data_IF_002082786925
#
_entry.id   IF_002082786925
#
_cell.length_a   1.000
_cell.length_b   1.000
_cell.length_c   1.000
_cell.angle_alpha   90.00
_cell.angle_beta   90.00
_cell.angle_gamma   90.00
#
_symmetry.space_group_name_H-M   'P 1'
#
loop_
_entity.id
_entity.type
_entity.pdbx_description
1 polymer ?
#
# COMPACT_ATOMS: atom_id res chain seq x y z
N UNK A 1 19.84 18.14 -16.05
CA UNK A 1 19.83 18.47 -14.96
C UNK A 1 18.69 17.60 -14.19
N UNK A 2 19.11 17.23 -13.32
CA UNK A 2 17.51 16.06 -12.48
C UNK A 2 16.88 17.16 -11.93
N UNK A 3 15.81 16.81 -11.86
CA UNK A 3 14.41 17.10 -11.12
C UNK A 3 15.09 17.35 -9.63
N UNK A 4 14.71 18.25 -8.42
CA UNK A 4 14.96 18.28 -7.01
C UNK A 4 13.73 17.40 -6.82
N UNK A 5 13.84 16.88 -5.05
CA UNK A 5 12.92 15.46 -4.66
C UNK A 5 11.63 16.49 -4.38
N UNK A 6 12.02 17.91 -4.06
CA UNK A 6 10.69 18.66 -3.98
C UNK A 6 9.82 18.63 -5.21
N UNK A 7 10.44 19.05 -6.37
CA UNK A 7 9.85 19.44 -7.41
C UNK A 7 8.85 17.55 -8.05
N UNK A 8 9.90 16.50 -7.80
CA UNK A 8 9.29 15.15 -7.93
C UNK A 8 8.10 15.32 -7.45
N UNK A 9 7.84 15.62 -6.09
CA UNK A 9 6.85 15.61 -4.70
C UNK A 9 5.74 15.93 -5.74
N UNK A 10 5.81 17.30 -5.69
CA UNK A 10 4.91 18.14 -6.38
C UNK A 10 4.52 17.64 -8.16
N UNK A 11 5.04 16.98 -8.95
CA UNK A 11 4.78 17.22 -10.08
C UNK A 11 4.19 15.27 -9.70
N UNK A 12 4.21 14.50 -9.00
CA UNK A 12 3.58 12.81 -8.23
C UNK A 12 2.08 14.01 -7.81
N UNK A 13 2.18 14.89 -6.91
CA UNK A 13 0.67 15.91 -6.37
C UNK A 13 -0.21 15.97 -7.82
N UNK A 14 0.41 16.64 -8.30
CA UNK A 14 -0.14 17.08 -9.87
C UNK A 14 -1.01 16.26 -10.79
N UNK A 15 -0.20 15.26 -10.85
CA UNK A 15 -0.24 13.82 -11.62
C UNK A 15 -1.42 13.33 -11.07
N UNK A 16 -1.57 13.07 -10.00
CA UNK A 16 -2.46 12.54 -9.02
C UNK A 16 -4.23 13.13 -8.48
N UNK A 17 -3.61 14.36 -8.82
CA UNK A 17 -4.76 15.37 -8.87
C UNK A 17 -5.31 15.18 -10.82
N UNK A 18 -4.56 15.00 -11.67
CA UNK A 18 -5.37 14.88 -12.81
C UNK A 18 -5.87 13.89 -12.95
N UNK A 19 -5.08 12.61 -12.63
CA UNK A 19 -5.94 11.56 -12.48
C UNK A 19 -6.82 11.12 -11.74
N UNK A 20 -7.36 11.66 -10.87
CA UNK A 20 -8.60 12.22 -10.20
C UNK A 20 -10.14 12.36 -10.76
N UNK A 21 -9.52 13.81 -11.35
CA UNK A 21 -10.31 14.29 -12.28
C UNK A 21 -10.71 13.77 -14.00
N UNK A 22 -9.26 12.84 -14.02
CA UNK A 22 -9.66 12.16 -15.41
C UNK A 22 -10.76 11.25 -15.08
N UNK A 23 -10.67 10.18 -14.05
CA UNK A 23 -11.53 9.31 -13.44
C UNK A 23 -12.88 9.57 -13.03
N UNK A 24 -13.42 10.76 -12.19
CA UNK A 24 -14.64 11.48 -12.15
C UNK A 24 -15.01 12.05 -13.44
N UNK A 25 -14.55 12.55 -15.06
CA UNK A 25 -14.87 12.42 -15.97
C UNK A 25 -15.37 11.28 -16.67
N UNK A 26 -14.28 10.64 -16.57
CA UNK A 26 -14.69 8.94 -16.91
C UNK A 26 -16.12 8.45 -16.28
N UNK A 27 -16.61 8.56 -15.08
CA UNK A 27 -17.73 8.35 -14.10
C UNK A 27 -19.20 8.97 -15.38
N UNK A 28 -18.90 10.17 -15.53
CA UNK A 28 -20.00 11.25 -16.08
C UNK A 28 -20.61 10.52 -17.19
N UNK A 29 -18.87 10.04 -18.38
CA UNK A 29 -19.89 9.48 -19.10
C UNK A 29 -20.73 8.30 -19.51
N UNK A 30 -21.52 8.32 -20.98
CA UNK A 30 -22.34 7.17 -21.17
C UNK A 30 -21.70 6.21 -21.43
N UNK A 31 -22.02 4.63 -21.18
CA UNK A 31 -21.25 3.61 -21.05
C UNK A 31 -20.35 3.64 -22.74
N UNK A 32 -21.39 3.79 -23.81
CA UNK A 32 -20.83 3.99 -25.40
C UNK A 32 -19.73 4.79 -24.96
N UNK A 33 -19.24 5.95 -24.59
CA UNK A 33 -17.81 6.90 -24.42
C UNK A 33 -16.82 6.17 -23.28
N UNK A 34 -16.91 5.34 -22.67
CA UNK A 34 -16.32 4.59 -21.55
C UNK A 34 -15.23 3.85 -21.91
N UNK A 35 -14.97 3.99 -23.45
CA UNK A 35 -13.80 3.23 -24.19
C UNK A 35 -12.83 4.09 -24.95
N UNK A 36 -11.68 3.60 -25.85
CA UNK A 36 -11.09 4.85 -26.58
C UNK A 36 -11.94 5.08 -27.84
N UNK A 37 -12.24 4.48 -28.24
CA UNK A 37 -12.89 4.53 -29.55
C UNK A 37 -14.27 4.84 -29.51
N UNK A 38 -15.24 4.82 -28.09
CA UNK A 38 -16.41 5.28 -27.68
C UNK A 38 -15.74 6.63 -27.79
N UNK A 39 -15.22 7.30 -26.99
CA UNK A 39 -14.72 8.94 -26.29
C UNK A 39 -14.53 9.45 -27.45
N UNK A 40 -13.56 8.53 -28.53
CA UNK A 40 -12.93 9.33 -29.69
C UNK A 40 -14.48 10.00 -30.83
N UNK A 41 -15.27 9.00 -30.42
CA UNK A 41 -16.56 9.17 -31.95
C UNK A 41 -17.85 10.14 -31.13
N UNK A 42 -17.88 9.59 -30.20
CA UNK A 42 -18.19 10.37 -28.76
C UNK A 42 -18.36 12.38 -29.03
N UNK A 43 -17.12 12.33 -28.29
CA UNK A 43 -16.81 13.76 -28.47
C UNK A 43 -16.04 14.83 -30.00
N UNK A 44 -16.06 13.45 -31.07
CA UNK A 44 -15.33 13.92 -32.16
C UNK A 44 -14.06 14.62 -31.33
N UNK A 45 -13.02 13.69 -31.15
CA UNK A 45 -12.08 13.84 -30.48
C UNK A 45 -10.78 13.02 -30.71
N UNK A 46 -9.71 13.76 -30.71
CA UNK A 46 -8.42 12.32 -31.97
C UNK A 46 -8.27 10.92 -31.22
N UNK A 47 -8.23 9.80 -31.75
CA UNK A 47 -8.23 8.79 -30.82
C UNK A 47 -6.97 8.72 -30.54
N UNK A 48 -5.68 9.03 -30.24
CA UNK A 48 -4.65 9.03 -29.98
C UNK A 48 -4.50 9.79 -28.55
N UNK A 49 -5.53 10.86 -28.35
CA UNK A 49 -5.76 11.76 -27.22
C UNK A 49 -6.59 11.40 -26.26
N UNK A 50 -7.35 10.36 -27.45
CA UNK A 50 -8.41 9.11 -26.10
C UNK A 50 -7.85 8.45 -25.84
N UNK A 51 -6.47 7.69 -26.28
CA UNK A 51 -6.26 6.52 -25.89
C UNK A 51 -5.10 7.24 -24.52
N UNK A 52 -4.69 8.20 -24.47
CA UNK A 52 -4.01 8.93 -23.56
C UNK A 52 -4.69 9.14 -22.18
N UNK A 53 -5.96 9.62 -22.42
CA UNK A 53 -6.78 9.91 -21.44
C UNK A 53 -7.14 8.96 -20.87
N UNK A 54 -7.23 7.28 -21.13
CA UNK A 54 -7.84 6.14 -20.51
C UNK A 54 -6.51 5.98 -20.29
N UNK A 55 -5.13 6.14 -20.61
CA UNK A 55 -3.60 5.46 -20.09
C UNK A 55 -3.54 5.87 -18.50
N UNK A 56 -3.54 7.34 -19.11
CA UNK A 56 -3.51 8.45 -17.72
C UNK A 56 -4.32 7.99 -16.54
N UNK A 57 -6.52 7.49 -16.85
CA UNK A 57 -6.70 6.90 -15.51
C UNK A 57 -5.94 5.86 -15.39
N UNK A 58 -5.32 4.46 -16.23
CA UNK A 58 -4.55 3.69 -15.68
C UNK A 58 -2.92 3.66 -15.00
N UNK A 59 -2.85 5.06 -15.13
CA UNK A 59 -1.44 4.71 -14.70
C UNK A 59 -1.19 4.59 -12.66
N UNK A 60 -0.13 3.93 -12.86
CA UNK A 60 0.31 3.32 -11.61
C UNK A 60 0.70 4.55 -10.58
N UNK A 61 1.24 5.66 -11.06
CA UNK A 61 1.65 6.77 -10.36
C UNK A 61 1.17 7.99 -10.73
N UNK A 62 1.36 9.46 -10.07
CA UNK A 62 0.91 10.64 -10.33
C UNK A 62 2.15 11.36 -11.84
N UNK A 63 3.41 10.58 -11.30
CA UNK A 63 4.01 11.03 -12.30
C UNK A 63 4.49 10.44 -13.78
N UNK A 64 3.82 8.75 -13.99
CA UNK A 64 3.36 7.80 -15.03
C UNK A 64 1.69 8.82 -15.66
N UNK A 65 1.15 9.30 -14.53
CA UNK A 65 -0.09 10.12 -15.55
C UNK A 65 0.49 11.68 -16.09
N UNK A 66 1.48 12.14 -15.97
CA UNK A 66 1.87 13.28 -16.20
C UNK A 66 2.88 12.73 -17.71
N UNK A 67 3.51 11.30 -17.84
CA UNK A 67 4.30 10.68 -18.95
C UNK A 67 2.84 10.38 -19.78
N UNK A 68 1.91 10.06 -19.67
CA UNK A 68 0.55 9.54 -20.39
C UNK A 68 0.07 10.89 -20.91
N UNK A 69 -0.02 12.24 -20.36
CA UNK A 69 -1.14 12.83 -20.65
C UNK A 69 -1.09 13.13 -22.36
N UNK A 70 -2.25 13.86 -22.90
CA UNK A 70 -2.13 14.70 -23.57
C UNK A 70 -1.47 16.06 -23.68
N UNK A 71 -1.14 16.55 -25.03
CA UNK A 71 0.04 17.74 -24.47
C UNK A 71 -1.45 19.12 -23.98
N UNK A 72 -0.85 20.46 -23.40
CA UNK A 72 -2.26 21.17 -23.20
C UNK A 72 -3.10 21.47 -24.19
N UNK A 73 -2.39 21.59 -25.45
CA UNK A 73 -3.58 22.01 -26.24
C UNK A 73 -5.21 21.10 -26.75
N UNK A 74 -4.61 19.96 -26.53
CA UNK A 74 -5.34 18.94 -26.80
C UNK A 74 -6.30 18.71 -25.55
N UNK A 75 -5.84 19.09 -24.19
CA UNK A 75 -6.47 19.08 -22.96
C UNK A 75 -7.93 20.21 -22.87
N UNK A 76 -6.97 21.56 -23.82
CA UNK A 76 -7.98 22.33 -23.72
C UNK A 76 -9.00 22.67 -24.85
N UNK A 77 -8.67 21.89 -26.00
CA UNK A 77 -9.59 21.27 -27.10
C UNK A 77 -10.95 19.98 -26.24
N UNK A 78 -10.05 19.28 -25.20
CA UNK A 78 -11.25 18.38 -24.35
C UNK A 78 -11.74 18.79 -23.45
N UNK A 79 -11.41 19.77 -22.82
CA UNK A 79 -12.52 20.59 -21.58
C UNK A 79 -13.11 21.44 -22.89
N UNK A 80 -13.09 22.13 -24.07
CA UNK A 80 -14.13 22.58 -24.74
C UNK A 80 -15.44 21.69 -25.68
N UNK A 81 -14.62 20.65 -25.78
CA UNK A 81 -15.75 19.17 -26.60
C UNK A 81 -16.96 18.58 -24.70
N UNK A 82 -16.14 19.29 -23.52
CA UNK A 82 -16.59 18.25 -22.41
C UNK A 82 -17.50 19.30 -21.86
N UNK A 83 -17.69 20.41 -21.77
CA UNK A 83 -18.03 21.91 -21.68
C UNK A 83 -19.69 21.36 -21.68
N UNK A 84 -20.22 21.07 -22.58
CA UNK A 84 -21.51 20.70 -22.20
C UNK A 84 -22.14 19.47 -22.29
N UNK A 85 -21.59 18.79 -21.56
CA UNK A 85 -21.41 17.28 -21.30
C UNK A 85 -21.23 17.01 -19.89
N UNK A 86 -20.74 17.58 -19.11
CA UNK A 86 -20.20 17.30 -17.61
C UNK A 86 -20.49 17.88 -16.89
N UNK A 87 -20.89 18.42 -15.62
CA UNK A 87 -20.86 18.98 -14.32
C UNK A 87 -20.34 20.03 -14.26
N UNK A 88 -20.70 21.61 -14.01
CA UNK A 88 -19.94 23.05 -13.89
C UNK A 88 -18.70 22.57 -12.82
N UNK A 89 -19.04 22.05 -11.60
CA UNK A 89 -17.95 21.73 -10.61
C UNK A 89 -16.83 21.19 -11.36
N UNK A 90 -17.27 19.93 -12.26
CA UNK A 90 -15.86 18.88 -12.97
C UNK A 90 -15.29 19.79 -13.70
N UNK A 91 -15.94 20.65 -14.65
CA UNK A 91 -15.24 21.27 -16.01
C UNK A 91 -14.98 22.32 -14.72
N UNK A 92 -15.16 23.18 -13.60
CA UNK A 92 -14.01 23.67 -12.83
C UNK A 92 -12.72 23.03 -12.59
N UNK A 93 -12.49 21.93 -12.44
CA UNK A 93 -11.38 21.40 -11.92
C UNK A 93 -10.63 20.93 -13.10
N UNK A 94 -11.41 20.21 -13.89
CA UNK A 94 -10.53 20.23 -15.42
C UNK A 94 -9.79 21.33 -15.66
N UNK A 95 -10.43 22.45 -15.85
CA UNK A 95 -9.95 23.51 -16.09
C UNK A 95 -8.37 23.66 -15.13
N UNK A 96 -9.09 23.84 -14.33
CA UNK A 96 -7.65 23.98 -13.00
C UNK A 96 -6.54 23.38 -13.12
N UNK A 97 -6.95 21.85 -13.42
CA UNK A 97 -5.75 20.77 -13.34
C UNK A 97 -4.94 21.30 -15.16
N UNK A 98 -5.55 21.68 -15.54
CA UNK A 98 -5.15 21.80 -16.51
C UNK A 98 -3.92 22.89 -16.84
N UNK A 99 -4.50 24.75 -15.89
CA UNK A 99 -3.77 25.22 -15.84
C UNK A 99 -2.65 25.25 -15.36
N UNK A 100 -2.69 24.15 -14.04
CA UNK A 100 -1.82 23.95 -13.21
C UNK A 100 -0.55 22.81 -14.27
N UNK A 101 -1.15 22.56 -15.34
CA UNK A 101 -0.22 21.34 -15.82
C UNK A 101 0.97 22.23 -17.05
N UNK A 102 -0.31 23.36 -17.41
CA UNK A 102 0.56 24.62 -18.23
C UNK A 102 1.70 24.99 -17.55
N UNK A 103 1.27 25.64 -16.36
CA UNK A 103 2.12 26.30 -15.37
C UNK A 103 3.33 25.29 -15.47
N UNK A 104 3.08 24.21 -15.56
CA UNK A 104 4.42 23.34 -14.62
C UNK A 104 5.09 22.95 -15.63
N UNK A 105 4.68 22.80 -17.15
CA UNK A 105 5.65 22.86 -18.32
C UNK A 105 6.73 24.52 -18.06
N UNK A 106 5.34 25.49 -17.79
CA UNK A 106 6.25 26.83 -18.19
C UNK A 106 7.87 26.59 -17.00
N UNK A 107 7.71 26.12 -16.22
CA UNK A 107 8.34 26.76 -14.54
C UNK A 107 9.29 25.77 -14.98
N UNK A 108 9.39 24.64 -15.29
CA UNK A 108 10.44 23.29 -15.18
C UNK A 108 10.51 22.63 -16.34
N UNK A 109 9.44 22.45 -17.35
CA UNK A 109 10.19 22.17 -18.82
C UNK A 109 10.21 23.02 -19.98
N UNK A 110 10.52 23.22 -20.60
CA UNK A 110 9.88 23.87 -21.79
C UNK A 110 8.80 23.16 -23.32
N UNK A 111 8.82 21.91 -22.91
CA UNK A 111 7.82 21.31 -23.26
C UNK A 111 7.12 19.80 -22.90
N UNK A 112 6.45 19.53 -23.29
CA UNK A 112 6.01 18.10 -22.76
C UNK A 112 6.90 17.02 -23.07
N UNK A 113 7.94 17.06 -24.03
CA UNK A 113 8.52 16.05 -24.79
C UNK A 113 9.98 16.32 -23.74
N UNK A 114 10.09 17.19 -23.03
CA UNK A 114 11.25 17.53 -22.36
C UNK A 114 11.16 17.24 -21.09
N UNK A 115 9.57 17.27 -19.76
CA UNK A 115 9.03 16.65 -19.25
C UNK A 115 8.83 15.26 -18.94
N UNK A 116 8.84 14.77 -20.09
CA UNK A 116 8.38 13.20 -20.68
C UNK A 116 10.30 12.52 -20.20
N UNK A 117 11.27 13.00 -20.70
CA UNK A 117 12.50 13.16 -20.69
C UNK A 117 13.08 12.99 -19.67
N UNK A 118 12.69 14.28 -18.79
CA UNK A 118 13.05 14.44 -17.35
C UNK A 118 12.77 13.59 -16.71
N UNK A 119 11.38 13.10 -16.33
CA UNK A 119 10.60 12.03 -15.62
C UNK A 119 11.23 10.72 -15.63
N UNK A 120 11.72 10.09 -17.34
CA UNK A 120 12.24 8.97 -17.44
C UNK A 120 13.67 9.02 -17.14
N UNK A 121 14.54 9.74 -17.51
CA UNK A 121 15.80 9.81 -16.67
C UNK A 121 15.68 10.23 -15.30
N UNK A 122 15.13 10.84 -14.24
CA UNK A 122 14.75 10.39 -13.37
C UNK A 122 14.48 8.93 -12.66
N UNK A 123 13.58 8.51 -13.22
CA UNK A 123 12.85 7.18 -13.23
C UNK A 123 14.58 6.05 -12.96
N UNK A 124 15.58 6.33 -13.99
CA UNK A 124 17.06 5.89 -13.61
C UNK A 124 17.91 6.48 -12.73
N UNK A 125 17.93 7.63 -12.17
CA UNK A 125 18.97 8.07 -11.12
C UNK A 125 18.56 8.16 -9.71
N UNK A 126 17.09 7.41 -9.72
CA UNK A 126 16.50 7.34 -7.92
C UNK A 126 17.29 5.96 -7.33
N UNK A 127 18.28 5.25 -8.50
CA UNK A 127 18.97 4.42 -7.56
C UNK A 127 20.16 4.68 -6.60
N UNK A 128 19.97 5.95 -6.65
CA UNK A 128 21.66 6.59 -5.85
C UNK A 128 21.43 7.70 -5.38
N UNK A 129 20.69 7.92 -4.49
CA UNK A 129 20.07 9.13 -3.73
C UNK A 129 20.47 8.52 -2.10
N UNK A 130 21.60 8.94 -1.06
CA UNK A 130 21.48 8.90 0.35
C UNK A 130 20.67 9.93 0.78
N UNK A 131 20.23 10.97 0.30
CA UNK A 131 20.15 12.40 1.09
C UNK A 131 18.62 12.15 2.30
N UNK A 132 17.57 11.51 1.27
CA UNK A 132 16.46 11.01 1.51
C UNK A 132 16.39 10.21 2.87
N UNK A 133 17.37 9.02 3.04
CA UNK A 133 17.51 8.15 4.53
C UNK A 133 18.08 9.23 5.36
N UNK A 134 18.64 10.13 4.90
CA UNK A 134 19.31 11.10 6.30
C UNK A 134 18.41 11.47 7.56
N UNK A 135 17.34 12.40 6.31
CA UNK A 135 16.05 12.90 7.86
C UNK A 135 15.48 11.68 8.45
N UNK A 136 15.31 10.55 7.50
CA UNK A 136 13.97 9.22 8.18
C UNK A 136 15.19 8.75 9.22
N UNK A 137 16.65 8.74 9.34
CA UNK A 137 17.11 8.01 9.84
C UNK A 137 17.39 9.25 11.52
N UNK A 138 17.45 10.36 11.32
CA UNK A 138 17.13 11.33 11.89
C UNK A 138 15.84 11.15 13.35
N UNK A 139 14.87 11.09 12.53
CA UNK A 139 13.63 10.75 12.83
C UNK A 139 13.02 9.57 13.53
N UNK A 140 13.84 8.38 13.01
CA UNK A 140 13.99 7.42 13.76
C UNK A 140 15.01 7.69 14.88
N UNK A 141 16.08 7.62 14.93
CA UNK A 141 17.09 7.99 16.53
C UNK A 141 16.18 9.02 17.29
N UNK A 142 15.92 10.17 16.86
CA UNK A 142 15.24 11.13 17.77
C UNK A 142 13.37 9.96 18.56
N UNK A 143 13.11 9.61 17.46
CA UNK A 143 11.83 8.94 18.12
C UNK A 143 12.41 7.57 19.21
N UNK A 144 13.00 7.02 18.93
CA UNK A 144 14.02 5.72 19.52
C UNK A 144 14.16 6.55 20.86
N UNK A 145 14.95 7.64 20.76
CA UNK A 145 15.47 8.35 22.12
C UNK A 145 14.34 8.67 23.52
N UNK A 146 13.39 9.24 22.54
CA UNK A 146 12.33 9.93 22.86
C UNK A 146 11.06 8.51 23.64
N UNK A 147 10.77 7.45 23.01
CA UNK A 147 10.21 6.37 23.46
C UNK A 147 10.80 5.05 23.99
N UNK A 148 12.34 5.78 24.11
CA UNK A 148 13.13 4.34 24.77
C UNK A 148 13.25 2.70 24.26
N UNK A 149 12.32 3.17 22.59
CA UNK A 149 12.06 1.70 22.45
C UNK A 149 12.60 2.09 20.67
N UNK A 150 12.95 1.18 20.53
CA UNK A 150 13.52 0.68 19.25
C UNK A 150 12.76 -0.78 18.53
N UNK A 151 12.87 -0.82 17.31
CA UNK A 151 12.73 -2.46 16.33
C UNK A 151 13.87 -2.09 15.29
N UNK A 152 14.85 -2.90 15.07
CA UNK A 152 15.66 -3.12 14.36
C UNK A 152 14.61 -3.27 12.94
N UNK A 153 13.76 -4.47 12.37
CA UNK A 153 13.35 -5.05 11.69
C UNK A 153 11.50 -5.60 11.97
N UNK A 154 11.04 -4.93 10.96
CA UNK A 154 9.54 -5.51 10.50
C UNK A 154 9.80 -6.25 9.59
N UNK A 155 9.39 -7.37 9.44
CA UNK A 155 8.99 -8.18 8.34
C UNK A 155 7.33 -8.89 8.12
N UNK A 156 6.81 -8.34 7.39
CA UNK A 156 5.56 -8.71 6.90
C UNK A 156 4.94 -9.69 5.78
N UNK A 157 4.13 -10.04 5.90
CA UNK A 157 3.77 -10.82 5.14
C UNK A 157 1.78 -11.14 5.17
N UNK A 158 1.40 -10.66 3.98
CA UNK A 158 -0.28 -10.68 3.42
C UNK A 158 -0.42 -11.79 2.51
N UNK A 159 -1.22 -12.74 2.69
CA UNK A 159 -1.85 -13.53 1.77
C UNK A 159 -3.37 -13.49 1.97
N UNK A 160 -3.57 -13.29 0.55
CA UNK A 160 -5.05 -12.52 0.20
C UNK A 160 -5.54 -14.13 -1.11
N UNK A 161 -6.69 -14.73 -0.52
CA UNK A 161 -6.61 -16.16 -1.20
C UNK A 161 -8.62 -16.00 -0.99
N UNK A 162 -9.24 -16.40 -2.01
CA UNK A 162 -10.30 -16.57 -1.85
C UNK A 162 -11.23 -17.50 -0.62
N UNK A 163 -12.08 -17.14 0.15
CA UNK A 163 -12.67 -17.96 0.78
C UNK A 163 -13.62 -18.86 0.51
N UNK A 164 -13.06 -19.71 0.43
CA UNK A 164 -14.13 -20.66 0.25
C UNK A 164 -15.19 -21.07 0.95
N UNK A 165 -15.30 -20.96 2.25
CA UNK A 165 -16.74 -21.18 3.31
C UNK A 165 -17.32 -19.90 3.16
N UNK A 166 -16.65 -18.66 3.13
CA UNK A 166 -17.73 -17.65 2.81
C UNK A 166 -17.72 -16.44 1.33
N UNK A 167 -17.63 -17.18 0.45
CA UNK A 167 -17.19 -16.01 -1.13
C UNK A 167 -17.31 -14.71 -0.62
N UNK A 168 -18.13 -14.46 0.27
CA UNK A 168 -18.43 -12.37 0.33
C UNK A 168 -17.21 -11.56 0.62
N UNK A 169 -16.21 -12.74 1.21
CA UNK A 169 -14.89 -12.13 2.14
C UNK A 169 -13.65 -13.13 1.25
N UNK A 170 -12.52 -12.39 1.04
CA UNK A 170 -11.30 -13.07 0.94
C UNK A 170 -10.81 -13.31 2.47
N UNK A 171 -10.16 -14.52 2.66
CA UNK A 171 -9.44 -15.20 3.92
C UNK A 171 -8.31 -14.02 3.76
N UNK A 172 -7.66 -13.18 4.61
CA UNK A 172 -6.46 -12.71 4.76
C UNK A 172 -5.72 -13.52 6.31
N UNK A 173 -4.14 -13.97 5.59
CA UNK A 173 -3.47 -14.20 6.41
C UNK A 173 -2.33 -13.22 6.62
N UNK A 174 -2.02 -13.11 8.09
CA UNK A 174 -0.64 -12.60 7.92
C UNK A 174 0.47 -12.92 8.93
N UNK A 175 1.48 -12.44 8.65
CA UNK A 175 2.39 -12.87 9.78
C UNK A 175 3.20 -11.25 10.19
N UNK A 176 3.40 -11.06 10.93
CA UNK A 176 3.62 -9.94 11.79
C UNK A 176 4.99 -10.07 12.78
N UNK A 177 6.58 -10.20 11.76
CA UNK A 177 7.61 -10.32 12.63
C UNK A 177 8.15 -8.78 13.08
N UNK A 178 8.88 -8.61 14.46
CA UNK A 178 9.55 -7.43 14.94
C UNK A 178 10.65 -7.82 15.36
N UNK A 179 11.81 -7.91 14.57
CA UNK A 179 13.27 -8.52 15.27
C UNK A 179 13.82 -7.44 15.72
N UNK A 180 14.76 -7.52 17.17
CA UNK A 180 15.70 -6.80 17.38
C UNK A 180 14.51 -5.91 18.21
N UNK A 181 13.34 -5.96 18.79
CA UNK A 181 12.97 -4.88 19.78
C UNK A 181 14.05 -4.72 20.76
N UNK A 182 14.36 -3.37 21.30
CA UNK A 182 15.06 -2.96 22.40
C UNK A 182 14.22 -2.19 23.07
N UNK A 183 14.10 -2.34 24.64
CA UNK A 183 13.13 -1.47 25.49
C UNK A 183 13.65 -1.19 26.70
N UNK A 184 14.05 0.34 26.71
CA UNK A 184 14.48 -0.11 27.91
C UNK A 184 13.64 1.03 28.62
N UNK A 185 13.84 0.80 30.69
CA UNK A 185 13.05 1.15 31.64
C UNK A 185 12.71 2.46 31.41
N UNK A 186 11.37 2.36 31.61
CA UNK A 186 10.14 3.66 31.32
C UNK A 186 10.08 3.61 29.76
N UNK A 187 9.90 3.33 29.44
CA UNK A 187 9.38 2.83 27.71
C UNK A 187 7.87 2.33 27.92
N UNK A 188 7.60 3.00 26.81
CA UNK A 188 5.84 2.30 26.97
C UNK A 188 5.90 0.96 26.62
N UNK A 189 4.46 0.03 27.12
CA UNK A 189 4.35 -1.27 26.70
C UNK A 189 4.15 -1.73 25.48
N UNK A 190 4.53 -3.03 25.11
CA UNK A 190 4.71 -3.35 23.71
C UNK A 190 3.58 -3.81 23.45
N UNK A 191 3.07 -3.23 22.02
CA UNK A 191 1.57 -3.68 21.29
C UNK A 191 1.42 -4.22 20.49
N UNK A 192 1.03 -5.18 20.01
CA UNK A 192 0.77 -5.48 18.63
C UNK A 192 -0.84 -5.11 18.32
N UNK A 193 -0.96 -4.48 17.25
CA UNK A 193 -2.39 -3.83 16.67
C UNK A 193 -2.63 -5.26 15.84
N UNK A 194 -4.07 -5.67 14.92
CA UNK A 194 -4.60 -6.58 14.22
C UNK A 194 -5.82 -5.95 13.91
N UNK A 195 -6.25 -5.98 12.67
CA UNK A 195 -7.54 -5.56 12.28
C UNK A 195 -8.51 -6.57 12.15
N UNK A 196 -9.24 -6.57 13.49
CA UNK A 196 -10.84 -7.87 13.81
C UNK A 196 -11.08 -7.24 14.82
N UNK A 197 -12.02 -7.22 15.61
CA UNK A 197 -13.03 -7.20 16.83
C UNK A 197 -12.68 -8.61 17.32
N UNK A 198 -12.18 -8.48 19.09
CA UNK A 198 -12.08 -9.33 19.71
C UNK A 198 -13.64 -10.47 19.54
N UNK A 199 -13.18 -11.72 19.14
CA UNK A 199 -14.78 -12.70 19.75
C UNK A 199 -14.63 -12.86 20.79
N UNK A 200 -16.24 -12.58 21.47
CA UNK A 200 -16.67 -12.69 22.80
C UNK A 200 -15.97 -13.83 24.11
N UNK A 201 -15.22 -14.48 23.46
CA UNK A 201 -14.61 -15.76 24.31
C UNK A 201 -13.13 -15.61 24.07
N UNK A 202 -12.54 -14.47 23.51
CA UNK A 202 -11.23 -14.37 23.20
C UNK A 202 -10.56 -13.89 24.81
N UNK A 203 -9.63 -14.70 25.55
CA UNK A 203 -9.08 -13.90 26.46
C UNK A 203 -7.46 -13.95 26.20
N UNK A 204 -6.62 -14.62 25.40
CA UNK A 204 -5.59 -14.31 25.20
C UNK A 204 -4.84 -14.76 23.64
N UNK A 205 -3.65 -14.41 23.34
CA UNK A 205 -3.28 -15.05 21.68
C UNK A 205 -3.02 -16.49 22.09
N UNK A 206 -2.89 -17.39 20.85
CA UNK A 206 -2.71 -18.65 20.82
C UNK A 206 -1.03 -18.87 21.09
N UNK A 207 -0.61 -19.78 21.22
CA UNK A 207 0.57 -20.08 20.67
C UNK A 207 0.68 -20.99 19.54
N UNK A 208 1.24 -20.74 18.55
CA UNK A 208 1.11 -21.13 17.22
C UNK A 208 2.46 -21.52 16.61
N UNK A 209 2.77 -22.77 16.26
CA UNK A 209 3.84 -23.95 16.04
C UNK A 209 3.55 -23.60 14.18
N UNK A 210 4.69 -24.70 14.44
CA UNK A 210 4.53 -25.56 12.42
C UNK A 210 3.80 -26.40 12.69
N UNK A 211 3.41 -27.07 13.79
CA UNK A 211 2.15 -27.99 13.89
C UNK A 211 0.68 -27.33 13.64
N UNK A 212 0.68 -26.11 13.45
CA UNK A 212 -0.63 -25.18 13.79
C UNK A 212 -1.06 -25.37 12.54
N UNK A 213 -2.57 -24.74 12.42
CA UNK A 213 -3.40 -25.18 11.30
C UNK A 213 -4.58 -23.97 11.04
N UNK A 214 -4.28 -23.42 10.34
CA UNK A 214 -5.23 -21.88 10.09
C UNK A 214 -6.34 -22.49 9.54
N UNK A 215 -7.30 -22.63 10.31
CA UNK A 215 -9.08 -22.47 9.44
C UNK A 215 -9.64 -21.23 8.86
N UNK A 216 -10.09 -21.38 7.65
CA UNK A 216 -10.35 -21.07 6.72
C UNK A 216 -11.45 -19.59 7.02
N UNK A 217 -12.46 -20.76 7.91
CA UNK A 217 -14.06 -19.82 8.56
C UNK A 217 -13.45 -19.30 10.48
N UNK A 218 -12.09 -19.14 10.63
CA UNK A 218 -12.20 -19.17 11.77
C UNK A 218 -11.17 -17.91 11.66
N UNK A 219 -11.26 -16.30 12.62
CA UNK A 219 -10.57 -15.64 13.54
C UNK A 219 -9.59 -16.15 14.03
N UNK A 220 -8.01 -16.08 14.04
CA UNK A 220 -7.03 -16.26 14.46
C UNK A 220 -6.07 -15.40 15.36
N UNK A 221 -6.23 -15.22 15.89
CA UNK A 221 -4.57 -14.63 16.55
C UNK A 221 -3.86 -14.87 17.44
N UNK A 222 -2.04 -15.00 17.30
CA UNK A 222 -1.58 -15.81 18.11
C UNK A 222 0.11 -15.54 17.86
N UNK A 223 1.11 -16.08 18.90
CA UNK A 223 2.32 -15.87 18.62
C UNK A 223 3.01 -16.85 18.44
N UNK A 224 4.01 -17.04 17.52
CA UNK A 224 4.72 -17.67 17.18
C UNK A 224 5.74 -18.49 17.88
N UNK A 225 5.72 -19.50 17.85
CA UNK A 225 6.77 -20.23 19.36
C UNK A 225 8.03 -19.91 18.72
N UNK A 226 8.30 -20.23 16.91
CA UNK A 226 9.43 -20.80 16.35
C UNK A 226 10.55 -19.07 16.07
N UNK A 227 9.50 -18.06 15.90
CA UNK A 227 10.30 -16.94 16.02
C UNK A 227 9.69 -15.60 16.98
N UNK A 228 9.98 -16.03 17.82
CA UNK A 228 9.51 -15.02 18.92
C UNK A 228 10.95 -15.95 19.74
N UNK A 229 11.30 -14.76 20.96
CA UNK A 229 11.66 -15.16 22.17
C UNK A 229 11.34 -16.07 23.26
N UNK A 230 11.80 -17.22 23.51
CA UNK A 230 11.40 -17.92 24.28
C UNK A 230 10.89 -17.41 25.48
N UNK A 231 9.75 -17.78 25.72
CA UNK A 231 8.52 -17.05 26.58
C UNK A 231 7.94 -15.69 26.42
N UNK A 232 7.97 -15.07 25.36
CA UNK A 232 7.75 -13.98 24.86
C UNK A 232 5.80 -13.64 24.87
N UNK A 233 4.92 -15.09 24.72
CA UNK A 233 4.02 -15.14 24.86
C UNK A 233 3.57 -15.45 26.68
N UNK A 234 4.19 -15.55 27.22
CA UNK A 234 3.94 -15.36 28.55
C UNK A 234 3.74 -13.83 29.31
N UNK A 235 4.39 -12.86 28.58
CA UNK A 235 4.40 -11.85 28.88
C UNK A 235 2.91 -10.84 28.32
N UNK A 236 2.07 -11.89 28.06
CA UNK A 236 0.76 -11.34 27.71
C UNK A 236 0.01 -10.79 28.63
N UNK A 237 -0.43 -9.50 28.91
CA UNK A 237 -1.01 -8.22 30.07
C UNK A 237 -2.47 -8.25 30.16
N UNK A 238 -2.64 -7.55 28.50
CA UNK A 238 -4.20 -7.36 28.63
C UNK A 238 -4.42 -7.11 27.33
N UNK A 239 -5.66 -6.97 26.75
CA UNK A 239 -6.43 -5.86 24.99
C UNK A 239 -6.34 -4.36 25.74
N UNK A 240 -6.15 -3.85 24.57
CA UNK A 240 -6.20 -2.45 24.67
C UNK A 240 -7.87 -2.16 24.73
N UNK A 241 -8.11 -1.71 25.74
CA UNK A 241 -10.01 -1.26 25.54
C UNK A 241 -10.05 -0.21 24.51
N UNK A 242 -9.19 0.70 24.20
CA UNK A 242 -9.80 1.43 22.82
C UNK A 242 -8.96 0.83 22.14
N UNK A 243 -8.67 -0.10 21.48
CA UNK A 243 -8.24 -0.66 20.33
C UNK A 243 -8.17 -2.12 19.84
N UNK A 244 -8.26 -2.83 18.33
CA UNK A 244 -7.91 -4.12 18.45
C UNK A 244 -6.23 -4.55 18.72
N UNK A 245 -5.56 -4.81 19.89
CA UNK A 245 -4.36 -4.80 20.54
C UNK A 245 -4.05 -5.27 21.87
N UNK A 246 -3.40 -6.33 21.28
CA UNK A 246 -2.17 -7.02 22.13
C UNK A 246 -1.19 -6.79 23.08
N UNK A 247 -1.55 -6.79 24.59
CA UNK A 247 -0.40 -6.04 25.36
C UNK A 247 0.65 -6.51 26.01
N UNK A 248 1.72 -6.47 25.78
CA UNK A 248 2.58 -7.49 26.21
C UNK A 248 3.63 -6.33 27.23
N UNK A 249 3.78 -6.90 28.57
CA UNK A 249 4.53 -6.28 29.68
C UNK A 249 4.27 -7.03 30.73
N UNK A 250 5.54 -6.80 31.63
CA UNK A 250 7.35 -7.08 31.12
C UNK A 250 7.52 -7.90 30.10
N UNK A 251 8.49 -7.25 29.12
CA UNK A 251 8.56 -7.92 27.94
C UNK A 251 9.51 -9.32 28.45
N UNK A 252 9.70 -10.40 28.47
CA UNK A 252 11.23 -11.78 28.68
C UNK A 252 12.08 -10.81 28.89
N UNK A 253 12.79 -9.99 28.48
CA UNK A 253 14.46 -9.04 28.20
C UNK A 253 14.21 -7.86 27.47
N UNK A 254 14.81 -7.27 27.87
CA UNK A 254 15.27 -5.84 27.19
C UNK A 254 15.37 -5.86 25.61
N UNK A 255 15.73 -7.11 25.69
CA UNK A 255 15.97 -7.27 23.82
C UNK A 255 15.77 -8.74 23.19
N UNK A 256 14.46 -8.38 22.68
CA UNK A 256 13.53 -9.76 22.23
C UNK A 256 13.31 -9.48 20.72
N UNK A 257 12.81 -10.59 20.17
CA UNK A 257 12.05 -11.11 19.02
C UNK A 257 10.54 -11.77 19.29
N UNK A 258 9.53 -11.07 18.28
CA UNK A 258 8.15 -11.38 18.51
C UNK A 258 7.51 -11.79 16.98
N UNK A 259 7.12 -12.41 16.76
CA UNK A 259 6.43 -12.94 15.48
C UNK A 259 4.73 -13.06 15.57
N UNK A 260 3.56 -12.58 15.22
CA UNK A 260 2.61 -12.98 15.04
C UNK A 260 1.91 -13.53 13.65
N UNK A 261 1.12 -14.15 14.32
CA UNK A 261 0.36 -14.58 13.00
C UNK A 261 -1.48 -14.22 13.32
N UNK A 262 -1.73 -13.74 11.90
CA UNK A 262 -3.44 -13.32 12.15
C UNK A 262 -4.11 -14.04 11.18
N UNK A 263 -4.97 -14.44 11.05
CA UNK A 263 -5.86 -15.04 10.38
C UNK A 263 -7.34 -14.42 10.37
N UNK A 264 -7.74 -13.43 9.22
CA UNK A 264 -9.21 -12.75 9.30
C UNK A 264 -9.77 -13.18 8.44
N UNK A 265 -10.98 -14.22 8.83
CA UNK A 265 -11.98 -14.78 7.33
C UNK A 265 -12.89 -13.77 6.77
N UNK A 266 -13.23 -12.92 6.95
CA UNK A 266 -14.54 -11.62 7.09
C UNK A 266 -14.27 -10.05 7.15
N UNK A 267 -13.33 -9.30 7.05
CA UNK A 267 -12.86 -8.45 7.18
C UNK A 267 -12.58 -7.58 5.38
N UNK A 268 -11.84 -8.58 4.47
CA UNK A 268 -11.61 -8.15 3.09
C UNK A 268 -12.49 -8.62 2.46
N UNK A 269 -12.87 -7.45 1.33
CA UNK A 269 -14.19 -8.14 0.68
C UNK A 269 -13.66 -8.99 -0.84
N UNK A 270 -14.08 -9.71 -0.91
CA UNK A 270 -14.08 -10.79 -2.36
C UNK A 270 -14.72 -9.86 -3.79
N UNK A 271 -13.58 -9.26 -4.43
CA UNK A 271 -14.11 -8.70 -5.73
C UNK A 271 -14.33 -9.35 -6.47
N UNK A 272 -14.25 -10.72 -6.91
CA UNK A 272 -14.93 -12.11 -7.55
C UNK A 272 -16.40 -12.18 -7.57
N UNK A 273 -16.84 -11.71 -6.14
CA UNK A 273 -17.97 -12.23 -5.94
C UNK A 273 -18.99 -11.05 -5.52
N UNK A 274 -18.40 -9.62 -5.00
CA UNK A 274 -19.03 -8.74 -4.64
C UNK A 274 -18.46 -7.68 -5.14
N UNK A 275 -19.07 -6.82 -5.09
CA UNK A 275 -19.39 -5.39 -5.94
C UNK A 275 -18.25 -4.41 -4.90
N UNK A 276 -16.84 -4.28 -5.18
CA UNK A 276 -16.10 -4.29 -4.19
C UNK A 276 -15.10 -3.05 -4.58
N UNK A 277 -15.31 -1.90 -4.92
CA UNK A 277 -14.62 -0.80 -5.54
C UNK A 277 -13.37 -0.70 -5.28
N UNK A 278 -12.29 -1.34 -3.99
CA UNK A 278 -10.88 -1.13 -3.81
C UNK A 278 -11.27 -2.47 -2.69
N UNK A 279 -9.54 -3.42 -2.51
CA UNK A 279 -9.73 -3.74 -1.08
C UNK A 279 -8.16 -3.45 -0.91
N UNK A 280 -7.95 -3.53 0.62
CA UNK A 280 -6.27 -2.76 1.00
C UNK A 280 -5.65 -3.98 1.68
N UNK A 281 -4.49 -3.67 2.01
CA UNK A 281 -4.04 -4.48 3.11
C UNK A 281 -2.82 -3.43 3.80
N UNK A 282 -2.35 -2.89 4.99
CA UNK A 282 -1.42 -2.33 5.55
C UNK A 282 -0.78 -2.48 6.75
N UNK A 283 0.46 -2.16 6.88
CA UNK A 283 1.70 -1.72 8.06
C UNK A 283 1.45 -0.56 8.60
N UNK A 284 1.00 -0.56 9.99
CA UNK A 284 1.28 0.78 10.58
C UNK A 284 2.84 1.04 11.24
N UNK A 285 3.54 1.59 11.31
CA UNK A 285 4.78 2.08 11.60
C UNK A 285 4.76 2.95 13.51
N UNK A 286 4.26 2.02 14.28
CA UNK A 286 3.59 2.79 15.52
C UNK A 286 5.16 2.44 16.93
N UNK A 287 6.06 1.93 16.52
CA UNK A 287 7.72 1.99 17.22
C UNK A 287 8.31 2.50 16.09
N UNK A 288 9.71 2.88 16.89
CA UNK A 288 10.74 3.39 15.93
C UNK A 288 11.06 2.34 15.19
N UNK A 289 11.00 1.91 14.15
CA UNK A 289 11.52 0.98 13.03
C UNK A 289 12.98 1.15 12.38
N UNK A 290 13.89 0.42 12.72
CA UNK A 290 14.86 1.21 11.56
C UNK A 290 14.95 0.43 10.18
N UNK A 291 14.05 -1.10 9.36
CA UNK A 291 14.07 -1.10 8.43
C UNK A 291 12.54 -2.06 8.58
N UNK A 292 12.39 -1.70 6.76
CA UNK A 292 10.72 -2.53 6.81
C UNK A 292 10.49 -3.56 5.73
N UNK A 293 10.46 -4.72 5.63
CA UNK A 293 9.87 -5.45 4.22
C UNK A 293 8.61 -6.08 4.54
N UNK A 294 8.03 -5.79 3.60
CA UNK A 294 6.31 -6.03 3.44
C UNK A 294 5.78 -6.69 2.37
N UNK A 295 5.38 -7.67 2.29
CA UNK A 295 5.56 -9.44 1.05
C UNK A 295 3.55 -9.16 1.42
N UNK A 296 2.86 -8.91 -0.20
CA UNK A 296 1.32 -8.70 -0.51
C UNK A 296 1.71 -10.50 -1.34
N UNK A 297 1.23 -11.56 -1.17
CA UNK A 297 0.76 -12.96 -1.80
C UNK A 297 -0.38 -12.64 -2.28
N UNK A 298 -1.14 -12.58 -3.88
CA UNK A 298 -2.48 -12.13 -3.76
C UNK A 298 -2.62 -13.93 -4.93
N UNK A 299 -3.86 -14.12 -4.91
CA UNK A 299 -4.26 -15.34 -6.04
C UNK A 299 -4.37 -14.62 -7.56
N UNK A 300 -3.90 -15.56 -8.01
CA UNK A 300 -3.27 -15.17 -9.58
C UNK A 300 -5.11 -14.01 -10.04
N UNK A 301 -6.06 -15.13 -9.82
CA UNK A 301 -7.29 -14.79 -9.97
C UNK A 301 -8.20 -13.26 -9.03
N UNK A 302 -7.69 -13.05 -8.57
CA UNK A 302 -7.71 -11.58 -7.47
C UNK A 302 -7.42 -10.89 -8.67
N UNK A 303 -5.47 -10.89 -8.54
CA UNK A 303 -4.76 -9.64 -9.38
C UNK A 303 -5.29 -9.71 -10.20
N UNK A 304 -5.67 -10.23 -11.67
CA UNK A 304 -6.45 -10.28 -12.88
C UNK A 304 -7.53 -9.07 -12.96
N UNK A 305 -8.23 -8.90 -11.85
CA UNK A 305 -9.09 -8.10 -11.98
C UNK A 305 -8.88 -6.31 -11.06
N UNK A 306 -7.35 -6.60 -10.50
CA UNK A 306 -7.41 -5.48 -9.64
C UNK A 306 -6.37 -4.58 -10.85
N UNK A 307 -6.01 -3.17 -9.92
CA UNK A 307 -5.07 -2.30 -10.50
C UNK A 307 -4.13 -1.89 -9.10
N UNK A 308 -2.86 -2.29 -8.93
CA UNK A 308 -2.29 -2.28 -7.43
C UNK A 308 -1.81 -0.95 -7.04
N UNK A 309 -1.58 -0.53 -6.74
CA UNK A 309 -0.74 0.94 -6.02
C UNK A 309 -0.67 1.03 -4.26
N UNK A 310 0.66 1.79 -4.05
CA UNK A 310 0.86 1.61 -2.43
C UNK A 310 1.57 3.01 -2.32
N UNK A 311 1.00 3.40 -1.23
CA UNK A 311 1.43 4.84 -0.63
C UNK A 311 1.74 4.90 1.54
N UNK A 312 2.45 5.51 1.86
CA UNK A 312 2.28 5.99 3.11
C UNK A 312 1.60 7.02 3.63
N UNK A 313 1.08 6.60 4.20
CA UNK A 313 -0.27 7.97 5.16
C UNK A 313 -0.35 7.84 6.19
N UNK A 314 -0.33 8.97 7.02
CA UNK A 314 -0.92 9.64 8.39
C UNK A 314 -1.66 7.96 8.59
N UNK A 315 -1.00 8.01 10.33
CA UNK A 315 -1.57 6.82 11.23
C UNK A 315 -2.69 7.02 11.96
N UNK A 316 -3.42 7.96 11.46
CA UNK A 316 -4.56 8.43 12.24
C UNK A 316 -5.93 8.22 12.31
N UNK A 317 -6.70 7.60 11.18
CA UNK A 317 -8.16 6.98 10.92
C UNK A 317 -7.93 5.83 10.83
N UNK A 318 -8.64 4.62 11.77
CA UNK A 318 -9.24 3.32 10.72
C UNK A 318 -9.92 3.81 9.40
N UNK A 319 -9.10 3.36 8.48
CA UNK A 319 -9.76 3.66 7.22
C UNK A 319 -10.66 2.62 6.77
N UNK A 320 -11.67 2.71 6.55
CA UNK A 320 -12.94 1.25 6.51
C UNK A 320 -12.59 0.74 5.40
N UNK A 321 -11.91 -0.60 5.55
CA UNK A 321 -11.11 -1.35 4.05
C UNK A 321 -12.56 -1.35 3.18
N UNK A 322 -12.28 -1.17 1.82
CA UNK A 322 -13.04 -1.49 0.69
C UNK A 322 -13.51 0.21 0.50
N UNK A 323 -13.53 0.42 1.06
CA UNK A 323 -14.28 1.85 0.79
C UNK A 323 -13.44 3.31 0.13
N UNK A 324 -12.44 3.56 0.53
CA UNK A 324 -11.55 4.59 -0.26
C UNK A 324 -10.27 3.87 -0.95
N UNK A 325 -10.28 4.39 -2.21
CA UNK A 325 -9.17 4.11 -3.46
C UNK A 325 -7.76 5.19 -2.99
N UNK A 326 -7.10 4.83 -3.43
CA UNK A 326 -5.94 5.20 -3.09
C UNK A 326 -5.74 6.65 -3.55
N UNK A 327 -6.46 7.17 -4.73
CA UNK A 327 -6.26 8.84 -5.32
C UNK A 327 -7.85 9.38 -4.07
N UNK A 328 -8.34 8.86 -2.89
CA UNK A 328 -9.32 9.85 -2.06
C UNK A 328 -8.47 10.03 -0.93
N UNK A 329 -7.09 9.34 -0.86
CA UNK A 329 -6.48 9.44 0.50
C UNK A 329 -5.33 10.21 0.25
N UNK A 330 -5.05 11.70 -0.54
CA UNK A 330 -3.96 12.29 -1.24
C UNK A 330 -3.89 13.06 -0.24
N UNK A 331 -5.15 13.47 0.76
CA UNK A 331 -4.25 14.66 2.04
C UNK A 331 -3.59 14.34 2.76
N UNK A 332 -4.25 12.79 3.04
CA UNK A 332 -3.10 11.67 4.19
C UNK A 332 -1.74 11.70 3.30
N UNK A 333 -1.17 11.60 2.27
CA UNK A 333 -0.43 11.31 1.63
C UNK A 333 0.83 11.82 2.05
N UNK A 334 1.54 10.74 2.87
CA UNK A 334 3.31 11.51 2.91
C UNK A 334 3.56 11.47 1.28
N UNK A 335 4.91 12.75 1.25
CA UNK A 335 5.39 12.65 0.35
C UNK A 335 6.08 11.81 -0.60
N UNK A 336 6.51 10.57 0.18
CA UNK A 336 7.03 9.48 0.24
C UNK A 336 6.49 8.39 -0.78
N UNK A 337 7.45 8.08 -1.28
CA UNK A 337 6.36 6.92 -2.58
C UNK A 337 7.36 5.39 -2.46
N UNK A 338 6.84 4.54 -1.50
CA UNK A 338 7.57 3.36 -1.43
C UNK A 338 7.43 2.88 -2.89
N UNK A 339 8.61 1.76 -3.05
CA UNK A 339 8.88 1.19 -4.38
C UNK A 339 7.93 -0.12 -3.95
N UNK A 340 7.22 -0.43 -5.35
CA UNK A 340 6.64 -1.86 -4.98
C UNK A 340 7.09 -2.50 -6.27
N UNK A 341 7.86 -3.40 -5.75
CA UNK A 341 8.20 -4.89 -6.89
C UNK A 341 7.29 -6.16 -7.07
N UNK A 342 7.01 -6.46 -8.45
CA UNK A 342 6.27 -7.32 -8.59
C UNK A 342 6.98 -8.47 -9.10
N UNK A 343 6.72 -9.16 -8.30
CA UNK A 343 7.71 -10.84 -8.47
C UNK A 343 6.57 -12.11 -8.77
N UNK A 344 6.48 -12.93 -9.76
CA UNK A 344 6.35 -14.24 -10.01
C UNK A 344 6.99 -14.95 -8.69
N UNK A 345 6.00 -15.91 -8.10
CA UNK A 345 6.21 -16.85 -7.39
C UNK A 345 7.24 -18.09 -7.70
N UNK A 346 6.96 -18.56 -8.75
CA UNK A 346 8.05 -19.65 -10.09
C UNK A 346 9.09 -19.57 -9.42
N UNK A 347 9.26 -20.88 -9.32
CA UNK A 347 10.51 -21.29 -8.59
C UNK A 347 11.00 -21.11 -7.19
N UNK A 348 9.59 -21.51 -5.86
CA UNK A 348 10.12 -21.53 -5.16
C UNK A 348 10.95 -20.39 -4.02
N UNK A 349 10.56 -19.14 -4.30
CA UNK A 349 10.94 -18.17 -3.77
C UNK A 349 12.33 -17.57 -4.32
N UNK A 350 12.91 -18.13 -5.29
CA UNK A 350 14.46 -18.25 -5.72
C UNK A 350 14.37 -16.38 -6.14
N UNK A 351 13.62 -16.20 -6.88
CA UNK A 351 13.43 -15.07 -7.72
C UNK A 351 13.60 -13.31 -6.40
N UNK A 352 13.15 -13.99 -5.35
CA UNK A 352 13.01 -13.47 -4.04
C UNK A 352 14.33 -13.07 -3.39
N UNK A 353 14.56 -11.56 -3.70
CA UNK A 353 16.11 -11.08 -2.80
C UNK A 353 15.62 -10.72 -1.62
N UNK A 354 15.53 -12.06 -0.52
CA UNK A 354 14.88 -12.07 0.62
C UNK A 354 15.94 -12.65 1.55
N UNK A 355 16.37 -12.32 2.53
CA UNK A 355 17.27 -12.92 3.84
C UNK A 355 16.85 -14.10 3.80
N UNK A 356 17.57 -15.05 4.00
CA UNK A 356 17.04 -16.40 4.70
C UNK A 356 15.88 -16.31 5.75
N UNK A 357 16.50 -15.71 6.73
CA UNK A 357 15.04 -15.81 8.04
C UNK A 357 13.59 -15.29 7.39
N UNK A 358 13.76 -14.21 6.10
CA UNK A 358 12.27 -14.02 5.68
C UNK A 358 12.27 -14.86 5.10
N UNK A 359 12.60 -15.54 4.23
CA UNK A 359 12.25 -17.10 3.23
C UNK A 359 11.93 -18.31 4.37
N UNK A 360 12.59 -18.10 5.89
CA UNK A 360 11.77 -19.37 6.62
C UNK A 360 10.65 -18.57 7.09
N UNK A 361 10.94 -17.60 7.82
CA UNK A 361 9.27 -16.92 8.00
C UNK A 361 8.04 -17.36 7.15
N UNK A 362 8.20 -16.84 6.23
CA UNK A 362 7.64 -16.80 4.61
C UNK A 362 6.96 -18.88 4.66
N UNK A 363 8.10 -19.21 4.22
CA UNK A 363 7.54 -21.03 4.17
C UNK A 363 6.90 -21.03 5.60
N UNK A 364 7.51 -20.72 6.76
CA UNK A 364 6.21 -21.18 7.85
C UNK A 364 4.87 -20.68 7.73
N UNK A 365 4.77 -19.15 7.58
CA UNK A 365 3.13 -19.24 7.17
C UNK A 365 2.30 -19.54 5.79
N UNK A 366 3.20 -20.05 4.76
CA UNK A 366 2.50 -20.66 3.63
C UNK A 366 2.13 -22.22 4.35
N UNK A 367 3.06 -22.84 4.93
CA UNK A 367 2.34 -24.49 5.45
C UNK A 367 1.22 -23.99 6.84
N UNK A 368 1.25 -23.26 7.61
CA UNK A 368 0.56 -23.09 8.44
C UNK A 368 -0.69 -22.67 8.03
N UNK A 369 -0.74 -21.80 6.71
CA UNK A 369 -2.11 -21.62 5.96
C UNK A 369 -2.37 -22.36 4.94
N UNK A 370 -1.41 -23.87 4.68
CA UNK A 370 -1.79 -24.55 3.40
C UNK A 370 -2.10 -24.22 2.33
N UNK A 371 -1.05 -23.48 1.81
CA UNK A 371 -1.04 -22.43 0.65
C UNK A 371 0.20 -22.84 -0.42
N UNK A 372 -0.21 -22.99 -1.38
CA UNK A 372 0.91 -23.52 -2.41
C UNK A 372 1.09 -21.83 -3.22
N UNK A 373 2.62 -21.78 -2.98
CA UNK A 373 2.65 -20.30 -3.68
C UNK A 373 2.70 -20.27 -5.14
N UNK A 374 2.99 -20.88 -5.91
CA UNK A 374 2.72 -21.13 -7.31
C UNK A 374 1.48 -20.38 -7.88
N UNK A 375 0.29 -20.53 -6.99
CA UNK A 375 -0.90 -19.53 -7.63
C UNK A 375 -1.10 -18.44 -7.03
N UNK A 376 0.13 -17.74 -6.61
CA UNK A 376 0.25 -16.45 -5.94
C UNK A 376 0.83 -15.72 -7.06
N UNK A 377 0.62 -14.11 -6.95
CA UNK A 377 1.81 -13.13 -7.14
C UNK A 377 2.07 -12.46 -5.97
N UNK A 378 3.34 -11.83 -6.10
CA UNK A 378 3.65 -11.38 -4.80
C UNK A 378 4.15 -9.77 -5.31
N UNK A 379 3.28 -8.96 -4.20
CA UNK A 379 3.71 -7.75 -4.59
C UNK A 379 4.66 -7.38 -3.16
N UNK A 380 6.17 -6.78 -3.36
CA UNK A 380 7.00 -6.13 -2.00
C UNK A 380 7.45 -5.14 -2.33
N UNK A 381 7.59 -4.80 -0.81
CA UNK A 381 8.04 -3.35 -0.57
C UNK A 381 8.87 -3.26 0.57
N UNK A 382 10.38 -2.33 0.19
CA UNK A 382 11.42 -2.41 1.26
C UNK A 382 11.24 -0.97 1.68
N UNK A 383 11.68 -0.82 3.08
CA UNK A 383 11.92 0.98 3.27
C UNK A 383 12.69 1.05 4.42
N UNK A 384 13.78 1.48 3.93
CA UNK A 384 15.22 1.97 5.13
C UNK A 384 13.94 3.00 6.19
N UNK A 385 14.39 2.82 7.51
CA UNK A 385 14.16 4.07 8.15
C UNK A 385 12.48 4.63 7.88
N UNK A 386 11.27 3.47 8.08
CA UNK A 386 10.28 3.95 7.56
C UNK A 386 9.54 5.13 8.69
N UNK A 387 8.60 5.77 7.70
CA UNK A 387 8.54 7.52 9.35
C UNK A 387 7.44 6.44 10.46
N UNK A 388 8.11 6.64 11.41
CA UNK A 388 7.21 6.42 12.51
C UNK A 388 6.05 7.14 12.27
N UNK A 389 5.47 6.52 13.22
CA UNK A 389 3.39 7.22 13.37
C UNK A 389 2.94 7.42 11.98
N UNK A 390 3.63 6.77 10.57
CA UNK A 390 2.54 6.23 9.46
C UNK A 390 2.02 5.17 8.93
N UNK A 391 1.18 4.83 8.07
CA UNK A 391 0.96 3.68 7.37
C UNK A 391 1.09 3.46 6.21
N UNK A 392 2.19 1.98 6.04
CA UNK A 392 2.16 1.83 4.32
C UNK A 392 1.31 0.78 4.09
N UNK A 393 0.65 1.30 2.72
CA UNK A 393 -0.49 0.67 2.48
C UNK A 393 -0.72 0.20 0.70
N UNK A 394 -0.73 -0.76 0.66
CA UNK A 394 -1.18 -1.79 -0.86
C UNK A 394 -2.87 -2.01 -0.92
N UNK A 395 -3.01 -0.98 -1.93
CA UNK A 395 -4.23 -1.03 -2.66
C UNK A 395 -4.63 -1.80 -3.54
N UNK A 396 -5.72 -2.72 -4.42
CA UNK A 396 -6.86 -3.34 -4.91
C UNK A 396 -7.58 -2.61 -5.37
N UNK A 397 -7.28 -1.76 -6.61
CA UNK A 397 -8.42 -0.86 -7.10
C UNK A 397 -9.49 -2.13 -8.02
N UNK A 398 -10.13 -2.66 -7.98
CA UNK A 398 -10.93 -3.74 -8.82
C UNK A 398 -11.76 -2.68 -9.74
N UNK A 399 -11.67 -3.47 -10.98
CA UNK A 399 -12.77 -3.55 -12.13
C UNK A 399 -13.89 -4.10 -11.94
#
# INVERSE_FOLDING_TARGET
MGLSQQVKADLTRLGERIQKTFLAIKAELPEKAKTIGGFARYLDYNRSNSQRFFTACKASDGLQVLVELPGVQALLLMQQKLTPLIPAPLLKQLKQVTDLFEQCLNQHASSHAQLKRMLSTAKQKTQNTMHGDDHKAQLYYSAKSLLRFSVEEVFCVYILKENKANPAFLQEVALISKSGIKREAGAVPFVQFYTHPNPDNFTQPLNISQQSRLETNLFTIGVSEEYSTSGFLNAFSTFSPSNSGLVFDPLPSDSCDATFVVNNPDEVMNPLNQSSPCSSTSLSIKNPTKAMTMLVLIEKQIDKCSTVNIGCYHNNQKVEDGKLKASDMWTERFPEFPELKISQTTDNLAHFQLQQDHKDKLRYLLDIARVDIEDYICYSTHVNFPIWSSTYRIYFEHQ
#
